data_IF_724328352983
#
_entry.id   IF_724328352983
#
_cell.length_a   1.000
_cell.length_b   1.000
_cell.length_c   1.000
_cell.angle_alpha   90.00
_cell.angle_beta   90.00
_cell.angle_gamma   90.00
#
_symmetry.space_group_name_H-M   'P 1'
#
loop_
_entity.id
_entity.type
_entity.pdbx_description
1 polymer ?
#
# COMPACT_ATOMS: atom_id res chain seq x y z
N UNK A 1 1.63 -9.58 5.51
CA UNK A 1 -0.09 -10.12 5.60
C UNK A 1 -0.86 -8.64 6.81
N UNK A 2 -0.51 -8.15 7.65
CA UNK A 2 -0.81 -6.85 8.06
C UNK A 2 -1.91 -5.86 7.08
N UNK A 3 -1.09 -5.74 5.84
CA UNK A 3 -1.92 -4.78 5.30
C UNK A 3 -3.00 -5.64 4.37
N UNK A 4 -2.97 -6.87 4.08
CA UNK A 4 -3.92 -7.57 3.01
C UNK A 4 -4.96 -7.96 4.31
N UNK A 5 -5.28 -8.17 5.81
CA UNK A 5 -5.82 -8.20 6.59
C UNK A 5 -6.80 -7.11 6.46
N UNK A 6 -6.65 -5.62 7.05
CA UNK A 6 -6.85 -4.43 6.73
C UNK A 6 -7.58 -4.50 5.64
N UNK A 7 -7.41 -4.36 4.70
CA UNK A 7 -7.96 -4.10 2.93
C UNK A 7 -8.80 -5.63 3.53
N UNK A 8 -8.93 -6.28 3.42
CA UNK A 8 -10.62 -7.93 3.02
C UNK A 8 -11.02 -7.03 4.81
N UNK A 9 -11.07 -7.04 5.59
CA UNK A 9 -12.08 -6.56 6.70
C UNK A 9 -12.55 -5.22 6.59
N UNK A 10 -11.83 -3.93 6.29
CA UNK A 10 -12.54 -3.16 5.69
C UNK A 10 -13.04 -2.87 4.60
N UNK A 11 -13.21 -3.38 3.59
CA UNK A 11 -14.19 -4.23 2.28
C UNK A 11 -15.21 -4.30 2.54
N UNK A 12 -14.66 -5.45 3.88
CA UNK A 12 -16.33 -5.67 4.19
C UNK A 12 -17.12 -5.04 4.81
N UNK A 13 -16.63 -4.49 5.96
CA UNK A 13 -17.53 -3.69 6.71
C UNK A 13 -18.18 -2.33 5.66
N UNK A 14 -17.12 -1.95 4.91
CA UNK A 14 -17.60 -0.55 4.01
C UNK A 14 -18.66 -1.30 2.96
N UNK A 15 -18.71 -2.45 2.25
CA UNK A 15 -20.01 -3.38 1.54
C UNK A 15 -20.90 -3.42 2.56
N UNK A 16 -20.98 -3.37 3.55
CA UNK A 16 -22.10 -3.49 4.16
C UNK A 16 -22.81 -2.03 4.61
N UNK A 17 -21.79 -1.54 5.40
CA UNK A 17 -22.61 0.28 5.06
C UNK A 17 -22.55 0.40 4.48
N UNK A 18 -22.10 0.63 2.80
CA UNK A 18 -22.18 1.05 1.77
C UNK A 18 -24.07 0.40 1.55
N UNK A 19 -24.25 -0.69 1.58
CA UNK A 19 -25.31 -1.23 1.89
C UNK A 19 -26.40 -0.77 2.26
N UNK A 20 -26.07 -0.68 3.90
CA UNK A 20 -27.56 -0.26 4.74
C UNK A 20 -27.54 1.23 4.57
N UNK A 21 -26.73 1.98 3.96
CA UNK A 21 -26.81 3.59 4.08
C UNK A 21 -27.64 3.71 2.61
N UNK A 22 -26.97 3.35 1.78
CA UNK A 22 -27.32 3.96 0.42
C UNK A 22 -28.36 2.79 0.32
N UNK A 23 -28.75 1.77 0.02
CA UNK A 23 -30.05 0.65 -0.10
C UNK A 23 -29.27 -0.17 -1.15
N UNK A 24 -28.45 0.02 -1.93
CA UNK A 24 -27.32 -0.55 -3.10
C UNK A 24 -25.89 -0.71 -2.33
N UNK A 25 -25.26 -1.90 -3.11
CA UNK A 25 -23.84 -2.44 -3.41
C UNK A 25 -23.00 -1.53 -4.11
N UNK A 26 -22.06 -0.83 -3.91
CA UNK A 26 -21.01 -0.23 -4.39
C UNK A 26 -20.02 -0.96 -4.22
N UNK A 27 -19.14 -2.01 -5.05
CA UNK A 27 -18.10 -2.83 -4.69
C UNK A 27 -17.21 -1.68 -4.41
N UNK A 28 -16.97 -1.09 -5.95
CA UNK A 28 -15.77 -0.10 -6.16
C UNK A 28 -15.48 0.89 -5.35
N UNK A 29 -16.63 1.62 -4.94
CA UNK A 29 -16.65 2.51 -3.56
C UNK A 29 -15.77 1.98 -2.09
N UNK A 30 -16.36 1.30 -1.83
CA UNK A 30 -15.82 -0.08 -0.57
C UNK A 30 -14.61 -0.49 -1.12
N UNK A 31 -14.56 -0.89 -2.53
CA UNK A 31 -12.63 -1.31 -2.60
C UNK A 31 -11.66 0.37 -2.21
N UNK A 32 -12.52 1.41 -2.76
CA UNK A 32 -11.28 2.14 -2.27
C UNK A 32 -11.26 2.82 -0.82
N UNK A 33 -12.72 2.38 -0.25
CA UNK A 33 -12.50 2.82 1.15
C UNK A 33 -10.97 1.88 1.34
N UNK A 34 -11.33 0.72 1.12
CA UNK A 34 -10.77 0.02 1.89
C UNK A 34 -8.90 -0.28 1.39
N UNK A 35 -8.88 -0.04 0.20
CA UNK A 35 -7.71 0.82 0.08
C UNK A 35 -6.59 1.88 0.51
N UNK A 36 -7.93 2.80 0.61
CA UNK A 36 -7.23 4.18 1.37
C UNK A 36 -6.98 3.72 3.03
N UNK A 37 -7.56 2.92 3.70
CA UNK A 37 -7.49 2.33 5.01
C UNK A 37 -6.66 1.86 5.14
N UNK A 38 -6.12 0.44 4.04
CA UNK A 38 -4.74 0.39 4.27
C UNK A 38 -3.32 1.08 3.98
N UNK A 39 -3.47 2.19 2.69
CA UNK A 39 -2.49 2.68 3.02
C UNK A 39 -2.45 3.69 3.98
N UNK A 40 -3.41 4.36 4.91
CA UNK A 40 -3.01 5.24 6.11
C UNK A 40 -2.47 4.11 6.81
N UNK A 41 -2.72 2.98 6.99
CA UNK A 41 -2.32 1.93 7.74
C UNK A 41 -0.57 1.58 7.57
N UNK A 42 -0.48 1.72 6.14
CA UNK A 42 1.15 1.95 6.00
C UNK A 42 2.09 2.68 6.02
N UNK A 43 1.24 4.14 5.91
CA UNK A 43 1.86 5.56 5.95
C UNK A 43 2.12 5.59 7.76
N UNK A 44 1.46 4.96 8.20
CA UNK A 44 1.70 5.54 9.80
C UNK A 44 2.80 4.30 10.05
N UNK A 45 3.34 2.71 9.78
CA UNK A 45 4.66 2.28 9.23
C UNK A 45 5.67 3.25 8.74
N UNK A 46 5.59 3.96 8.04
CA UNK A 46 6.68 4.93 7.54
C UNK A 46 7.41 5.70 8.30
N UNK A 47 6.48 6.16 9.64
CA UNK A 47 6.89 6.84 10.68
C UNK A 47 7.20 6.18 11.88
N UNK A 48 6.45 4.84 12.36
CA UNK A 48 6.66 4.15 13.59
C UNK A 48 7.99 3.53 12.96
N UNK A 49 8.37 2.69 11.98
CA UNK A 49 9.35 1.83 11.90
C UNK A 49 10.17 2.47 10.75
N UNK A 50 10.55 3.58 10.82
CA UNK A 50 11.65 4.60 9.84
C UNK A 50 13.07 4.34 9.79
N UNK A 51 13.75 3.35 10.68
CA UNK A 51 14.75 3.06 10.81
C UNK A 51 14.96 1.78 10.19
N UNK A 52 13.80 0.67 10.18
CA UNK A 52 14.00 -0.48 9.79
C UNK A 52 13.46 -0.36 7.92
N UNK A 53 12.90 0.32 7.77
CA UNK A 53 12.43 1.01 5.92
C UNK A 53 14.05 1.42 5.34
N UNK A 54 14.45 2.43 6.19
CA UNK A 54 15.95 2.72 5.81
C UNK A 54 16.64 2.05 5.70
N UNK A 55 16.88 0.48 6.46
CA UNK A 55 17.81 -0.46 5.64
C UNK A 55 17.09 -0.87 4.73
N UNK A 56 15.69 -0.89 4.43
CA UNK A 56 15.20 -1.64 2.60
C UNK A 56 15.97 -0.40 1.55
N UNK A 57 16.68 0.19 2.09
CA UNK A 57 16.84 1.25 0.73
C UNK A 57 18.47 0.99 0.23
N UNK A 58 18.83 0.73 -0.44
CA UNK A 58 20.15 0.60 -1.64
C UNK A 58 21.21 1.77 -0.55
N UNK A 59 22.15 1.24 -0.12
CA UNK A 59 23.68 2.55 0.12
C UNK A 59 23.69 3.93 -0.84
N UNK A 60 23.32 3.79 -2.00
CA UNK A 60 23.59 4.62 -3.14
C UNK A 60 22.26 6.14 -2.95
N UNK A 61 21.48 5.67 -2.38
CA UNK A 61 19.97 6.42 -1.98
C UNK A 61 20.59 7.19 -0.95
N UNK A 62 20.29 9.00 -1.34
CA UNK A 62 20.95 10.35 -0.12
C UNK A 62 19.63 10.17 0.53
N UNK A 63 19.85 10.79 2.28
CA UNK A 63 18.89 11.17 2.58
C UNK A 63 17.74 10.14 3.28
N UNK A 64 18.34 8.77 3.30
CA UNK A 64 17.00 7.50 3.40
C UNK A 64 15.66 7.75 3.81
N UNK A 65 16.16 8.06 5.14
CA UNK A 65 14.99 8.90 6.10
C UNK A 65 13.87 9.57 5.95
N UNK A 66 14.57 10.32 5.06
CA UNK A 66 13.64 11.53 4.08
C UNK A 66 12.70 10.59 2.98
N UNK A 67 13.47 9.68 2.10
CA UNK A 67 12.37 9.21 1.47
C UNK A 67 11.77 8.41 1.97
N UNK A 68 11.46 7.80 3.01
CA UNK A 68 10.81 6.78 3.73
C UNK A 68 9.62 7.85 3.81
N UNK A 69 9.67 9.00 4.88
CA UNK A 69 8.99 9.70 5.24
C UNK A 69 8.05 10.35 3.88
N UNK A 70 8.78 10.67 2.62
CA UNK A 70 8.12 11.38 1.45
C UNK A 70 6.98 9.89 1.24
N UNK A 71 7.41 8.25 1.08
CA UNK A 71 6.89 8.14 0.57
C UNK A 71 5.34 7.54 1.63
N UNK A 72 5.67 7.71 2.57
CA UNK A 72 4.74 8.03 3.46
C UNK A 72 3.46 8.55 3.18
N UNK A 73 3.78 9.94 3.19
CA UNK A 73 3.18 11.32 2.45
C UNK A 73 2.20 10.96 1.22
N UNK A 74 3.37 10.58 0.22
CA UNK A 74 2.22 9.58 -0.82
C UNK A 74 1.43 9.05 -0.44
N UNK A 75 1.31 7.91 0.16
CA UNK A 75 0.60 7.09 0.94
C UNK A 75 -1.01 7.91 0.90
N UNK A 76 -0.76 8.76 2.38
CA UNK A 76 -1.45 9.97 2.50
C UNK A 76 -2.38 10.31 1.10
N UNK A 77 -1.28 10.78 0.73
CA UNK A 77 -1.99 11.65 -0.60
C UNK A 77 -2.90 10.87 -1.38
N UNK A 78 -2.61 9.24 -1.85
CA UNK A 78 -3.20 8.29 -2.54
C UNK A 78 -4.64 8.10 -1.51
N UNK A 79 -4.62 8.24 -0.22
CA UNK A 79 -5.91 7.76 0.34
C UNK A 79 -6.82 8.73 0.58
N UNK A 80 -6.59 10.01 -0.15
CA UNK A 80 -7.43 10.74 -0.10
C UNK A 80 -8.00 11.37 -1.59
N UNK A 81 -6.60 10.88 -2.48
CA UNK A 81 -6.64 10.95 -3.87
C UNK A 81 -7.81 10.02 -4.52
N UNK A 82 -8.12 8.59 -3.53
CA UNK A 82 -8.89 7.91 -4.62
C UNK A 82 -10.87 7.86 -3.77
N UNK A 83 -10.44 9.12 -2.88
CA UNK A 83 -11.93 9.89 -2.24
C UNK A 83 -12.29 10.72 -3.20
N UNK A 84 -11.71 11.57 -4.01
CA UNK A 84 -12.24 12.61 -4.62
C UNK A 84 -12.24 12.24 -5.89
N UNK A 85 -13.26 12.60 -6.56
CA UNK A 85 -13.99 11.95 -7.45
C UNK A 85 -13.32 12.48 -8.72
N UNK A 86 -12.71 13.68 -9.25
CA UNK A 86 -11.99 14.02 -10.36
C UNK A 86 -10.48 14.00 -9.87
N UNK A 87 -10.28 13.35 -9.21
CA UNK A 87 -8.73 12.59 -8.95
C UNK A 87 -8.72 10.91 -8.80
N UNK A 88 -9.85 10.14 -8.86
CA UNK A 88 -9.77 8.44 -8.52
C UNK A 88 -8.52 8.07 -9.58
N UNK A 89 -9.26 8.39 -11.31
CA UNK A 89 -8.08 7.75 -12.49
C UNK A 89 -6.81 8.49 -12.59
N UNK A 90 -6.26 9.56 -11.96
CA UNK A 90 -5.26 10.04 -11.88
C UNK A 90 -4.47 9.13 -11.06
N UNK A 91 -5.15 8.96 -9.57
CA UNK A 91 -4.72 8.58 -8.43
C UNK A 91 -4.25 7.02 -8.55
N UNK A 92 -5.40 6.22 -9.37
CA UNK A 92 -5.52 5.15 -9.43
C UNK A 92 -3.68 4.56 -10.17
N UNK A 93 -3.54 5.68 -11.38
CA UNK A 93 -2.44 5.35 -12.01
C UNK A 93 -1.15 5.48 -11.50
N UNK A 94 -1.26 6.56 -10.61
CA UNK A 94 -0.17 6.63 -9.75
C UNK A 94 0.13 6.06 -8.82
N UNK A 95 -1.10 5.09 -8.32
CA UNK A 95 -0.61 3.96 -7.21
C UNK A 95 -0.04 2.82 -7.96
N UNK A 96 -0.22 2.42 -9.35
CA UNK A 96 -0.15 0.95 -10.07
C UNK A 96 1.55 1.42 -9.85
N UNK A 97 1.66 2.22 -10.44
CA UNK A 97 3.02 3.18 -10.82
C UNK A 97 4.15 2.72 -9.33
N UNK A 98 3.49 3.91 -8.63
CA UNK A 98 3.90 3.99 -6.92
C UNK A 98 4.52 2.18 -6.46
N UNK A 99 3.49 1.67 -6.63
CA UNK A 99 3.51 0.41 -6.67
C UNK A 99 4.49 -0.69 -7.07
N UNK A 100 4.98 -0.33 -8.61
CA UNK A 100 5.75 -1.33 -9.31
C UNK A 100 7.49 -0.11 -8.67
N UNK A 101 7.42 0.64 -8.64
CA UNK A 101 8.51 1.55 -8.10
C UNK A 101 9.11 1.05 -6.59
N UNK A 102 8.06 0.63 -5.94
CA UNK A 102 8.67 0.22 -4.17
C UNK A 102 9.48 -1.09 -4.73
N UNK A 103 8.58 -2.40 -5.62
CA UNK A 103 9.48 -3.54 -5.82
C UNK A 103 10.96 -3.56 -5.97
N UNK A 104 11.61 -2.77 -6.22
CA UNK A 104 13.19 -2.91 -6.22
C UNK A 104 13.75 -2.40 -4.64
N UNK A 105 13.33 -1.56 -3.73
CA UNK A 105 12.93 -1.61 -2.74
C UNK A 105 12.74 -2.92 -1.67
N UNK A 106 11.57 -3.74 -2.00
CA UNK A 106 11.14 -4.67 -1.65
C UNK A 106 12.43 -5.97 -1.71
N UNK A 107 12.67 -5.96 -3.20
CA UNK A 107 13.59 -7.32 -3.74
C UNK A 107 14.84 -6.85 -3.02
N UNK A 108 15.91 -5.33 -2.72
CA UNK A 108 16.89 -5.27 -1.45
C UNK A 108 16.97 -5.85 0.19
N UNK A 109 15.73 -5.26 0.38
CA UNK A 109 15.38 -5.96 1.89
C UNK A 109 15.40 -7.30 1.51
N UNK A 110 14.63 -8.37 1.02
CA UNK A 110 14.66 -9.71 0.79
C UNK A 110 16.52 -10.42 0.45
N UNK A 111 16.92 -9.46 0.26
CA UNK A 111 18.36 -10.02 -0.34
C UNK A 111 19.27 -9.60 0.93
N UNK A 112 19.16 -8.44 1.58
CA UNK A 112 19.87 -8.02 2.97
C UNK A 112 18.75 -8.75 3.97
N UNK A 113 17.73 -9.38 3.87
CA UNK A 113 17.15 -10.43 4.97
C UNK A 113 16.45 -8.70 6.03
N UNK A 114 16.25 -7.99 5.79
CA UNK A 114 16.10 -6.55 6.14
C UNK A 114 14.77 -6.88 7.06
N UNK A 115 14.30 -7.17 8.22
CA UNK A 115 13.40 -7.21 9.04
C UNK A 115 12.95 -5.76 9.31
N UNK A 116 11.99 -5.19 8.97
CA UNK A 116 11.84 -3.32 8.67
C UNK A 116 10.99 -3.29 10.48
N UNK A 117 10.73 -4.06 11.19
CA UNK A 117 9.48 -4.06 12.58
C UNK A 117 11.13 -3.82 13.35
N UNK A 118 11.74 -5.03 13.45
CA UNK A 118 12.13 -5.01 14.34
C UNK A 118 14.02 -4.06 13.99
N UNK A 119 14.53 -3.66 12.81
CA UNK A 119 15.58 -3.06 11.89
C UNK A 119 16.37 -3.83 12.62
N UNK A 120 16.48 -5.18 12.02
CA UNK A 120 17.46 -6.28 11.80
C UNK A 120 17.58 -6.96 10.55
N UNK A 121 18.86 -7.41 10.80
CA UNK A 121 19.22 -8.20 9.34
C UNK A 121 18.95 -9.91 9.35
N UNK A 122 17.64 -10.14 10.19
CA UNK A 122 17.26 -11.91 10.01
C UNK A 122 15.95 -11.97 9.48
N UNK A 123 15.77 -11.26 8.86
CA UNK A 123 14.00 -11.37 7.83
C UNK A 123 14.11 -12.41 7.25
N UNK A 124 12.71 -12.67 6.73
CA UNK A 124 12.65 -13.73 5.70
C UNK A 124 12.71 -13.99 4.75
N UNK A 125 14.74 -13.44 4.44
CA UNK A 125 14.72 -13.34 2.73
C UNK A 125 14.05 -13.25 1.86
N UNK A 126 14.26 -14.37 1.13
CA UNK A 126 13.45 -14.74 -0.43
C UNK A 126 12.02 -15.18 -0.06
N UNK A 127 11.46 -15.50 1.38
CA UNK A 127 10.34 -16.23 1.74
C UNK A 127 9.40 -15.20 1.08
N UNK A 128 10.32 -13.94 2.02
CA UNK A 128 9.11 -12.49 2.05
C UNK A 128 8.74 -12.26 0.80
N UNK A 129 9.41 -12.38 -0.31
CA UNK A 129 9.08 -11.73 -1.98
C UNK A 129 8.04 -12.62 -2.29
N UNK A 130 8.27 -14.09 -2.25
CA UNK A 130 7.44 -15.19 -2.94
C UNK A 130 5.81 -14.80 -2.25
N UNK A 131 5.68 -14.10 -0.89
CA UNK A 131 4.25 -13.46 -0.78
C UNK A 131 4.46 -11.58 -1.30
N UNK A 132 5.25 -11.24 -0.90
CA UNK A 132 4.84 -9.48 -1.60
C UNK A 132 4.49 -9.36 -2.95
N UNK A 133 5.31 -10.08 -3.37
CA UNK A 133 4.83 -9.89 -5.05
C UNK A 133 3.53 -9.98 -5.57
N UNK A 134 3.02 -11.53 -5.20
CA UNK A 134 1.45 -11.92 -5.57
C UNK A 134 0.97 -10.79 -5.08
N UNK A 135 0.60 -10.64 -3.89
CA UNK A 135 0.05 -9.75 -3.24
C UNK A 135 0.03 -8.00 -3.91
N UNK A 136 1.19 -7.84 -4.56
CA UNK A 136 1.13 -6.34 -5.01
C UNK A 136 0.82 -6.57 -6.34
N UNK A 137 1.34 -7.50 -7.20
CA UNK A 137 0.18 -7.91 -8.11
C UNK A 137 -1.40 -7.90 -7.86
N UNK A 138 -1.91 -8.11 -6.75
CA UNK A 138 -3.12 -8.16 -6.37
C UNK A 138 -3.46 -6.74 -6.01
N UNK A 139 -2.85 -5.76 -5.30
CA UNK A 139 -3.11 -4.43 -5.01
C UNK A 139 -3.26 -3.99 -6.45
N UNK A 140 -2.60 -4.05 -7.49
CA UNK A 140 -2.33 -3.11 -8.55
C UNK A 140 -3.99 -3.85 -9.23
N UNK A 141 -4.35 -4.75 -9.52
CA UNK A 141 -5.66 -5.48 -9.77
C UNK A 141 -6.84 -4.68 -9.11
N UNK A 142 -6.50 -4.75 -7.96
CA UNK A 142 -7.57 -3.93 -7.00
C UNK A 142 -8.16 -2.79 -7.69
N UNK A 143 -6.66 -1.59 -7.93
CA UNK A 143 -6.69 -0.38 -7.94
C UNK A 143 -7.42 -0.50 -9.57
N UNK A 144 -6.91 -0.99 -10.40
CA UNK A 144 -7.52 -1.22 -11.67
C UNK A 144 -9.13 -1.21 -11.82
N UNK A 145 -9.42 -2.43 -11.05
CA UNK A 145 -10.76 -2.94 -11.18
C UNK A 145 -11.58 -1.48 -10.26
N UNK A 146 -10.89 -0.96 -9.23
CA UNK A 146 -11.93 -0.19 -8.21
C UNK A 146 -11.68 1.85 -8.78
N UNK A 147 -10.70 1.82 -9.43
CA UNK A 147 -10.29 3.63 -9.76
C UNK A 147 -9.97 3.92 -11.48
N UNK A 148 -10.05 2.60 -11.97
CA UNK A 148 -9.82 2.80 -13.82
C UNK A 148 -11.05 2.36 -14.84
N UNK A 149 -10.99 0.90 -14.52
CA UNK A 149 -11.96 0.47 -14.97
C UNK A 149 -13.52 0.63 -14.53
N UNK A 150 -13.80 1.07 -13.50
CA UNK A 150 -15.64 1.54 -13.07
C UNK A 150 -15.94 2.90 -13.62
N UNK A 151 -15.64 2.86 -14.89
CA UNK A 151 -16.13 4.37 -15.46
C UNK A 151 -16.69 4.51 -16.89
#
# INVERSE_FOLDING_TARGET
>A
MKPLIILILVFGIALLSVKTISGNYDPAFSARIAMSAMLLFTAIAHFAFSKGMEMMLPGFIPAKKAVVYFTGLIEIAAAIGLQVSNLITTTGWLLILFFILILPANIYAAIKKVDYQKATAEGAGKKYLWFRIPLQIFFIAWIYFSAIDYH
#
